data_IF_326039944689
#
_entry.id   IF_326039944689
#
_cell.length_a   1.000
_cell.length_b   1.000
_cell.length_c   1.000
_cell.angle_alpha   90.00
_cell.angle_beta   90.00
_cell.angle_gamma   90.00
#
_symmetry.space_group_name_H-M   'P 1'
#
loop_
_entity.id
_entity.type
_entity.pdbx_description
1 polymer ?
#
# COMPACT_ATOMS: atom_id res chain seq x y z
N UNK A 1 7.37 28.54 5.96
CA UNK A 1 7.13 27.73 6.61
C UNK A 1 7.14 26.68 5.37
N UNK A 2 8.50 25.61 5.49
CA UNK A 2 8.57 24.22 4.23
C UNK A 2 7.19 23.05 4.79
N UNK A 3 6.13 23.13 4.52
CA UNK A 3 5.46 21.71 4.95
C UNK A 3 5.93 20.92 4.63
N UNK A 4 6.16 19.49 6.01
CA UNK A 4 6.92 18.62 5.88
C UNK A 4 6.22 17.49 4.51
N UNK A 5 6.89 16.67 3.94
CA UNK A 5 6.16 15.93 2.78
C UNK A 5 5.51 14.69 3.66
N UNK A 6 4.68 13.89 3.55
CA UNK A 6 3.76 13.48 4.51
C UNK A 6 4.04 12.12 3.34
N UNK A 7 4.10 11.09 4.79
CA UNK A 7 4.15 9.55 4.33
C UNK A 7 3.65 9.19 2.75
N UNK A 8 2.10 9.73 2.80
CA UNK A 8 1.11 9.46 1.39
C UNK A 8 1.91 9.94 0.39
N UNK A 9 2.00 11.17 0.26
CA UNK A 9 2.97 12.05 -0.76
C UNK A 9 3.76 11.47 -1.15
N UNK A 10 5.27 10.96 -0.44
CA UNK A 10 6.03 10.40 -0.53
C UNK A 10 5.86 8.98 -1.07
N UNK A 11 4.89 8.35 -0.76
CA UNK A 11 4.92 6.55 -1.12
C UNK A 11 4.12 7.04 -2.54
N UNK A 12 2.92 8.24 -2.96
CA UNK A 12 2.41 8.02 -4.01
C UNK A 12 3.65 9.16 -5.21
N UNK A 13 4.72 10.03 -4.98
CA UNK A 13 5.72 9.77 -5.80
C UNK A 13 6.41 8.77 -6.07
N UNK A 14 7.23 8.41 -5.04
CA UNK A 14 7.63 7.00 -5.19
C UNK A 14 7.26 5.51 -6.51
N UNK A 15 6.11 5.25 -6.18
CA UNK A 15 4.97 4.49 -6.42
C UNK A 15 4.95 5.04 -7.92
N UNK A 16 4.48 6.12 -8.06
CA UNK A 16 4.08 6.78 -9.54
C UNK A 16 5.44 7.06 -10.32
N UNK A 17 6.71 7.12 -9.98
CA UNK A 17 7.86 6.81 -10.39
C UNK A 17 7.95 5.48 -11.05
N UNK A 18 7.30 4.40 -10.95
CA UNK A 18 7.76 3.28 -11.74
C UNK A 18 7.15 2.87 -13.18
N UNK A 19 7.58 2.67 -14.36
CA UNK A 19 7.12 2.63 -15.51
C UNK A 19 5.62 1.82 -15.86
N UNK A 20 4.16 2.92 -15.70
CA UNK A 20 3.55 2.06 -16.40
C UNK A 20 2.08 1.93 -15.31
N UNK A 21 2.52 2.59 -14.15
CA UNK A 21 1.85 2.79 -12.51
C UNK A 21 1.32 4.14 -12.50
N UNK A 22 -0.06 4.50 -12.60
CA UNK A 22 -0.83 5.47 -12.52
C UNK A 22 -1.55 5.24 -11.52
N UNK A 23 -2.51 6.85 -10.46
CA UNK A 23 -2.79 6.93 -9.62
C UNK A 23 -4.37 6.62 -10.03
N UNK A 24 -5.67 6.52 -9.30
CA UNK A 24 -6.90 6.96 -9.45
C UNK A 24 -7.56 6.65 -8.19
N UNK A 25 -9.00 6.58 -8.57
CA UNK A 25 -9.59 6.21 -7.30
C UNK A 25 -9.81 4.92 -7.34
N UNK A 26 -9.75 4.01 -5.74
CA UNK A 26 -10.42 3.33 -5.38
C UNK A 26 -11.80 2.74 -5.88
N UNK A 27 -12.08 1.36 -5.72
CA UNK A 27 -13.28 1.26 -5.53
C UNK A 27 -14.06 1.57 -4.44
N UNK A 28 -13.81 2.46 -2.88
CA UNK A 28 -14.61 2.53 -1.64
C UNK A 28 -13.64 4.11 -1.42
N UNK A 29 -13.55 4.82 -2.34
CA UNK A 29 -12.91 6.04 -2.29
C UNK A 29 -11.53 6.23 -1.91
N UNK A 30 -10.80 4.76 -1.77
CA UNK A 30 -9.32 5.13 -1.28
C UNK A 30 -8.60 6.11 -2.50
N UNK A 31 -7.33 5.91 -2.49
CA UNK A 31 -6.36 6.27 -3.32
C UNK A 31 -5.64 5.26 -4.07
N UNK A 32 -5.98 4.59 -5.27
CA UNK A 32 -5.34 3.15 -5.95
C UNK A 32 -4.24 3.58 -6.41
N UNK A 33 -3.21 2.70 -6.90
CA UNK A 33 -2.29 2.58 -7.71
C UNK A 33 -2.53 1.24 -8.71
N UNK A 34 -2.41 1.55 -10.13
CA UNK A 34 -2.97 1.04 -11.45
C UNK A 34 -1.64 0.87 -12.07
N UNK A 35 -1.53 -0.86 -12.26
CA UNK A 35 -0.82 -0.67 -13.37
C UNK A 35 -1.32 -1.69 -14.59
N UNK A 36 -2.32 -0.85 -15.28
CA UNK A 36 -2.76 -0.44 -16.51
C UNK A 36 -4.11 -0.38 -16.21
N UNK A 37 -4.72 -1.91 -16.04
CA UNK A 37 -6.23 -2.46 -15.52
C UNK A 37 -6.14 -2.57 -13.78
N UNK A 38 -5.20 -3.04 -13.93
CA UNK A 38 -4.95 -3.73 -12.40
C UNK A 38 -4.68 -2.82 -11.42
N UNK A 39 -5.45 -2.90 -10.32
CA UNK A 39 -5.05 -1.86 -8.85
C UNK A 39 -3.96 -3.30 -8.15
N UNK A 40 -2.72 -2.29 -7.78
CA UNK A 40 -1.65 -3.03 -7.06
C UNK A 40 -1.41 -2.70 -5.99
N UNK A 41 -2.08 -1.53 -5.31
CA UNK A 41 -2.81 -1.26 -3.74
C UNK A 41 -3.12 -0.04 -4.01
N UNK A 42 -3.45 0.55 -2.92
CA UNK A 42 -4.27 1.55 -2.20
C UNK A 42 -3.86 2.20 -0.50
N UNK A 43 -3.75 3.79 -0.63
CA UNK A 43 -3.93 4.44 0.33
C UNK A 43 -4.71 4.90 1.03
N UNK A 44 -4.96 4.67 2.41
CA UNK A 44 -5.55 4.93 3.42
C UNK A 44 -4.82 6.54 4.24
N UNK A 45 -4.87 7.35 3.34
CA UNK A 45 -3.94 8.74 4.03
C UNK A 45 -2.81 8.25 4.26
N UNK A 46 -2.09 8.96 5.27
CA UNK A 46 -0.67 8.58 5.88
C UNK A 46 -0.52 7.32 6.70
N UNK A 47 -2.03 6.52 6.91
CA UNK A 47 -2.18 5.96 8.05
C UNK A 47 -2.14 4.14 7.53
N UNK A 48 -2.44 4.00 6.69
CA UNK A 48 -1.89 2.36 5.85
C UNK A 48 -2.00 2.28 4.29
N UNK A 49 -1.10 1.72 3.96
CA UNK A 49 -1.32 0.97 2.90
C UNK A 49 -1.57 -0.63 2.76
N UNK A 50 -2.59 -0.64 1.94
CA UNK A 50 -3.29 -2.10 1.43
C UNK A 50 -2.53 -2.94 0.30
N UNK A 51 -2.40 -3.88 0.15
CA UNK A 51 -1.97 -4.61 -1.18
C UNK A 51 -2.43 -6.20 -1.16
N UNK A 52 -2.27 -6.25 -2.32
CA UNK A 52 -1.89 -7.74 -2.51
C UNK A 52 -0.47 -8.58 -3.45
N UNK A 53 -0.42 -9.81 -2.45
CA UNK A 53 0.69 -10.15 -2.83
C UNK A 53 0.34 -11.69 -3.14
N UNK A 54 1.37 -12.49 -4.10
CA UNK A 54 1.38 -13.82 -4.03
C UNK A 54 1.68 -14.66 -2.72
N UNK A 55 0.95 -15.71 -2.48
CA UNK A 55 0.84 -16.32 -1.13
C UNK A 55 2.78 -16.26 -0.22
N UNK A 56 3.19 -17.16 -1.09
CA UNK A 56 4.95 -17.20 -0.35
C UNK A 56 5.08 -15.55 0.19
N UNK A 57 5.16 -14.64 -1.16
CA UNK A 57 5.96 -13.39 -0.59
C UNK A 57 4.70 -12.70 0.64
N UNK A 58 3.66 -13.22 0.48
CA UNK A 58 2.97 -12.49 1.59
C UNK A 58 3.24 -13.54 2.79
N UNK A 59 3.38 -14.50 3.24
CA UNK A 59 3.98 -15.35 3.72
C UNK A 59 5.54 -14.89 4.50
N UNK A 60 6.74 -14.60 3.70
CA UNK A 60 7.74 -14.32 3.91
C UNK A 60 8.05 -13.17 4.54
N UNK A 61 6.90 -11.74 4.08
CA UNK A 61 6.68 -10.13 4.71
C UNK A 61 6.10 -10.14 6.04
N UNK A 62 4.54 -11.40 5.66
CA UNK A 62 4.23 -10.89 7.38
C UNK A 62 5.04 -12.08 8.51
N UNK A 63 5.69 -12.62 7.75
CA UNK A 63 6.88 -13.80 9.18
C UNK A 63 7.76 -12.94 9.56
N UNK A 64 8.51 -11.50 8.64
CA UNK A 64 9.11 -10.65 9.05
C UNK A 64 8.53 -9.45 9.63
N UNK A 65 7.57 -9.52 10.26
CA UNK A 65 6.64 -8.51 11.16
C UNK A 65 6.29 -7.23 9.96
N UNK A 66 6.45 -7.47 8.44
CA UNK A 66 6.45 -6.12 7.74
C UNK A 66 4.76 -6.38 7.27
N UNK A 67 4.27 -7.13 7.40
CA UNK A 67 2.37 -6.71 6.82
C UNK A 67 1.70 -7.59 7.97
N UNK A 68 0.66 -7.05 7.73
CA UNK A 68 -0.31 -8.01 8.72
C UNK A 68 -1.86 -8.41 7.60
N UNK A 69 -2.54 -8.70 7.82
CA UNK A 69 -3.78 -9.32 7.55
C UNK A 69 -4.66 -8.25 6.99
N UNK A 70 -5.00 -8.05 6.03
CA UNK A 70 -5.92 -7.10 5.10
C UNK A 70 -7.39 -6.90 6.10
N UNK A 71 -7.42 -6.06 6.68
CA UNK A 71 -8.96 -5.44 7.78
C UNK A 71 -10.40 -6.60 7.05
N UNK A 72 -10.07 -6.43 5.94
CA UNK A 72 -11.48 -6.99 5.22
C UNK A 72 -11.46 -8.59 5.13
N UNK A 73 -9.99 -9.32 5.16
CA UNK A 73 -9.73 -10.17 4.92
C UNK A 73 -9.38 -10.65 5.99
N UNK A 74 -9.81 -11.11 7.16
CA UNK A 74 -8.76 -11.69 8.42
C UNK A 74 -8.72 -13.02 7.97
N UNK A 75 -7.53 -13.73 8.44
CA UNK A 75 -7.04 -14.58 8.35
C UNK A 75 -6.87 -15.50 7.11
N UNK A 76 -6.46 -14.45 5.93
CA UNK A 76 -6.63 -14.81 4.49
C UNK A 76 -5.12 -14.63 3.83
N UNK A 77 -3.98 -15.45 3.69
CA UNK A 77 -2.63 -14.85 2.76
C UNK A 77 -3.13 -14.31 1.69
N UNK A 78 -2.31 -13.55 0.96
CA UNK A 78 -2.41 -12.58 -0.06
C UNK A 78 -3.21 -11.47 -0.08
N UNK A 79 -3.79 -11.11 0.53
CA UNK A 79 -4.23 -9.75 1.07
C UNK A 79 -3.39 -8.92 1.94
N UNK A 80 -3.01 -8.19 2.44
CA UNK A 80 -1.81 -7.42 3.26
C UNK A 80 -2.80 -5.85 3.32
N UNK A 81 -1.79 -5.80 4.94
CA UNK A 81 -2.27 -4.39 5.36
C UNK A 81 -0.86 -4.16 6.03
N UNK A 82 -0.44 -2.56 5.85
CA UNK A 82 1.32 -2.13 6.20
C UNK A 82 0.43 -1.11 7.11
N UNK A 83 -0.11 -0.76 8.40
CA UNK A 83 0.41 0.63 9.48
C UNK A 83 1.75 1.43 8.92
N UNK A 84 1.48 2.47 8.37
CA UNK A 84 2.58 3.38 8.66
C UNK A 84 2.60 4.81 9.88
N UNK A 85 3.42 4.03 10.76
CA UNK A 85 3.93 4.63 11.76
C UNK A 85 4.85 5.83 12.06
N UNK A 86 5.74 4.92 11.75
CA UNK A 86 7.00 6.11 11.32
C UNK A 86 7.35 5.88 9.62
N UNK A 87 9.06 6.59 9.91
CA UNK A 87 9.68 6.66 8.53
C UNK A 87 10.67 5.38 7.93
N UNK A 88 10.47 3.90 8.59
CA UNK A 88 10.50 3.16 8.80
C UNK A 88 9.55 2.23 7.60
N UNK A 89 8.21 2.66 7.44
CA UNK A 89 6.93 2.77 6.88
C UNK A 89 6.93 2.71 5.77
N UNK A 90 7.54 3.86 5.58
CA UNK A 90 7.42 4.75 3.69
C UNK A 90 8.26 4.26 3.29
#
# INVERSE_FOLDING_TARGET
MTKQVTASERIIEEVTSWPGVETGPGDRGEFAFKFGRREIGHLHGDEAFHTGFPKAVWTDLHEQGRIDYHPVFPGKPGYAARRIENEDDV
#
